data_IF_600379587745
#
_entry.id   IF_600379587745
#
_cell.length_a   1.000
_cell.length_b   1.000
_cell.length_c   1.000
_cell.angle_alpha   90.00
_cell.angle_beta   90.00
_cell.angle_gamma   90.00
#
_symmetry.space_group_name_H-M   'P 1'
#
loop_
_entity.id
_entity.type
_entity.pdbx_description
1 polymer ?
#
# COMPACT_ATOMS: atom_id res chain seq x y z
N UNK A 1 18.67 2.46 3.08
CA UNK A 1 18.23 1.51 1.67
C UNK A 1 17.19 2.36 0.89
N UNK A 2 17.67 1.50 -0.89
CA UNK A 2 15.89 2.60 -1.46
C UNK A 2 15.40 2.32 -1.20
N UNK A 3 13.59 3.10 -1.44
CA UNK A 3 12.14 2.92 -1.27
C UNK A 3 12.13 1.49 -1.91
N UNK A 4 11.39 0.61 -1.12
CA UNK A 4 10.93 -0.49 -2.01
C UNK A 4 9.33 -0.39 -2.98
N UNK A 5 8.68 -0.97 -4.25
CA UNK A 5 7.56 -0.71 -4.72
C UNK A 5 6.93 -1.86 -4.28
N UNK A 6 5.70 -1.86 -3.64
CA UNK A 6 4.61 -2.94 -4.00
C UNK A 6 3.22 -2.42 -5.32
N UNK A 7 3.00 -3.14 -6.34
CA UNK A 7 2.16 -3.05 -6.62
C UNK A 7 1.19 -3.65 -6.59
N UNK A 8 0.48 -2.32 -6.51
CA UNK A 8 -0.88 -2.63 -5.98
C UNK A 8 -1.99 -3.02 -7.45
N UNK A 9 -2.28 -4.51 -7.40
CA UNK A 9 -3.34 -5.10 -8.38
C UNK A 9 -4.93 -4.88 -8.39
N UNK A 10 -5.29 -3.34 -7.51
CA UNK A 10 -6.86 -3.55 -7.68
C UNK A 10 -7.28 -2.99 -8.97
N UNK A 11 -6.34 -2.15 -9.97
CA UNK A 11 -7.20 -1.71 -11.36
C UNK A 11 -7.22 -2.43 -11.98
N UNK A 12 -6.20 -3.16 -11.98
CA UNK A 12 -5.92 -4.74 -13.03
C UNK A 12 -6.82 -5.19 -12.54
N UNK A 13 -7.48 -6.33 -11.22
CA UNK A 13 -9.04 -6.87 -11.17
C UNK A 13 -10.13 -5.93 -11.56
N UNK A 14 -9.82 -4.87 -11.11
CA UNK A 14 -11.27 -4.04 -11.53
C UNK A 14 -11.50 -4.23 -13.11
N UNK A 15 -10.84 -3.67 -13.75
CA UNK A 15 -10.53 -3.81 -14.99
C UNK A 15 -11.01 -5.66 -15.89
N UNK A 16 -10.62 -6.60 -15.17
CA UNK A 16 -11.04 -8.12 -15.47
C UNK A 16 -12.53 -7.94 -14.90
N UNK A 17 -12.93 -7.58 -13.99
CA UNK A 17 -14.23 -7.78 -13.13
C UNK A 17 -15.41 -6.46 -14.13
N UNK A 18 -14.82 -5.96 -15.23
CA UNK A 18 -15.58 -5.77 -16.35
C UNK A 18 -16.59 -6.23 -17.37
N UNK A 19 -16.06 -7.73 -17.72
CA UNK A 19 -16.40 -9.14 -18.50
C UNK A 19 -16.67 -9.75 -17.71
N UNK A 20 -17.07 -11.03 -17.92
CA UNK A 20 -17.02 -12.53 -17.65
C UNK A 20 -16.40 -13.19 -18.28
N UNK A 21 -14.53 -13.07 -18.15
CA UNK A 21 -13.64 -13.27 -18.35
C UNK A 21 -12.52 -13.17 -17.88
N UNK A 22 -11.46 -14.63 -18.16
CA UNK A 22 -10.77 -14.74 -17.14
C UNK A 22 -9.20 -13.83 -17.67
N UNK A 23 -9.19 -12.76 -18.20
CA UNK A 23 -8.45 -11.75 -18.56
C UNK A 23 -8.72 -10.44 -18.33
N UNK A 24 -8.04 -9.15 -17.82
CA UNK A 24 -6.65 -9.62 -17.67
C UNK A 24 -5.94 -10.84 -16.21
N UNK A 25 -5.52 -11.20 -16.73
CA UNK A 25 -4.87 -12.61 -15.32
C UNK A 25 -4.52 -11.67 -13.85
N UNK A 26 -4.96 -11.42 -12.61
CA UNK A 26 -4.79 -10.86 -12.11
C UNK A 26 -2.94 -11.50 -11.05
N UNK A 27 -3.06 -12.88 -11.14
CA UNK A 27 -1.86 -13.48 -11.06
C UNK A 27 -0.11 -13.30 -11.78
N UNK A 28 -0.91 -13.33 -13.23
CA UNK A 28 -0.11 -13.12 -14.60
C UNK A 28 0.55 -11.34 -14.34
N UNK A 29 -0.26 -10.67 -13.88
CA UNK A 29 0.00 -9.22 -14.09
C UNK A 29 1.23 -9.33 -12.65
N UNK A 30 0.65 -10.08 -12.02
CA UNK A 30 1.53 -10.31 -10.58
C UNK A 30 2.94 -10.54 -10.46
N UNK A 31 3.02 -11.34 -11.35
CA UNK A 31 4.15 -12.09 -11.84
C UNK A 31 4.94 -11.20 -13.06
N UNK A 32 4.58 -10.51 -14.05
CA UNK A 32 5.30 -9.22 -14.20
C UNK A 32 5.75 -8.31 -13.98
N UNK A 33 5.00 -7.79 -12.85
CA UNK A 33 5.30 -6.90 -11.95
C UNK A 33 6.50 -7.57 -10.87
N UNK A 34 6.47 -8.34 -10.48
CA UNK A 34 7.66 -8.70 -9.64
C UNK A 34 9.26 -9.27 -10.93
N UNK A 35 8.78 -10.03 -11.66
CA UNK A 35 9.58 -10.30 -12.92
C UNK A 35 11.06 -9.04 -13.09
N UNK A 36 9.73 -7.62 -13.44
CA UNK A 36 10.54 -6.77 -13.72
C UNK A 36 10.98 -5.47 -12.28
N UNK A 37 11.03 -6.25 -11.21
CA UNK A 37 11.71 -5.90 -9.85
C UNK A 37 10.50 -4.95 -9.24
N UNK A 38 9.40 -5.01 -8.83
CA UNK A 38 8.49 -4.88 -7.85
C UNK A 38 9.05 -5.66 -6.62
N UNK A 39 9.00 -5.24 -5.26
CA UNK A 39 9.44 -6.20 -4.02
C UNK A 39 8.04 -6.72 -3.55
N UNK A 40 7.20 -6.35 -3.88
CA UNK A 40 5.97 -7.43 -3.41
C UNK A 40 4.56 -6.67 -4.45
N UNK A 41 3.54 -7.28 -3.88
CA UNK A 41 2.34 -7.10 -4.33
C UNK A 41 1.28 -6.58 -3.48
N UNK A 42 0.61 -6.05 -3.59
CA UNK A 42 -0.30 -5.25 -2.52
C UNK A 42 -1.39 -5.77 -3.31
N UNK A 43 -3.07 -5.90 -2.57
CA UNK A 43 -4.27 -6.10 -2.95
C UNK A 43 -4.76 -5.42 -1.81
N UNK A 44 -6.39 -5.35 -2.24
CA UNK A 44 -7.42 -4.67 -1.16
C UNK A 44 -8.75 -5.75 -1.51
N UNK A 45 -8.97 -7.58 -0.42
CA UNK A 45 -10.15 -7.64 -0.85
C UNK A 45 -11.47 -6.92 -0.14
N UNK A 46 -11.99 -6.14 -0.72
CA UNK A 46 -13.23 -5.88 -0.29
C UNK A 46 -14.51 -6.60 -0.18
N UNK A 47 -15.18 -6.53 0.87
CA UNK A 47 -16.64 -7.39 1.11
C UNK A 47 -17.20 -7.53 -0.70
N UNK A 48 -17.12 -6.55 -1.10
CA UNK A 48 -18.30 -6.53 -2.53
C UNK A 48 -17.40 -7.02 -3.68
N UNK A 49 -16.21 -7.22 -3.20
CA UNK A 49 -14.87 -7.54 -4.55
C UNK A 49 -15.04 -7.00 -5.80
N UNK A 50 -15.59 -5.62 -5.76
CA UNK A 50 -15.29 -5.08 -6.84
C UNK A 50 -14.14 -4.96 -7.60
N UNK A 51 -13.15 -5.63 -7.01
CA UNK A 51 -11.85 -5.59 -7.51
C UNK A 51 -11.07 -6.81 -7.86
N UNK A 52 -10.53 -6.94 -6.10
CA UNK A 52 -9.91 -8.39 -5.87
C UNK A 52 -11.22 -8.92 -5.46
N UNK A 53 -10.96 -10.41 -5.52
CA UNK A 53 -12.03 -11.40 -5.94
C UNK A 53 -11.28 -12.29 -4.22
N UNK A 54 -12.46 -12.72 -3.68
CA UNK A 54 -11.57 -13.94 -2.60
C UNK A 54 -10.86 -15.04 -3.39
N UNK A 55 -11.22 -15.61 -4.39
CA UNK A 55 -10.16 -16.75 -5.14
C UNK A 55 -8.89 -16.38 -5.47
N UNK A 56 -8.98 -14.64 -5.66
CA UNK A 56 -7.61 -14.38 -6.56
C UNK A 56 -6.16 -14.60 -4.93
N UNK A 57 -6.84 -14.35 -4.12
CA UNK A 57 -5.53 -14.43 -2.49
C UNK A 57 -5.01 -15.87 -2.59
N UNK A 58 -5.60 -16.46 -2.72
CA UNK A 58 -4.63 -18.24 -2.58
C UNK A 58 -3.57 -18.44 -4.35
N UNK A 59 -4.60 -17.81 -5.22
CA UNK A 59 -3.34 -17.48 -6.37
C UNK A 59 -2.17 -17.03 -6.67
N UNK A 60 -2.45 -15.38 -5.84
CA UNK A 60 -1.17 -14.75 -5.37
C UNK A 60 -0.31 -14.76 -4.19
N UNK A 61 -0.55 -15.96 -3.38
CA UNK A 61 0.18 -16.60 -2.74
C UNK A 61 0.96 -17.77 -2.86
N UNK A 62 0.33 -18.49 -3.87
CA UNK A 62 0.85 -19.72 -4.52
C UNK A 62 2.02 -19.26 -5.66
N UNK A 63 1.79 -17.85 -6.27
CA UNK A 63 2.82 -17.15 -7.03
C UNK A 63 4.02 -16.68 -6.32
N UNK A 64 3.70 -16.50 -5.25
CA UNK A 64 4.96 -15.98 -4.39
C UNK A 64 5.56 -16.66 -3.82
N UNK A 65 5.18 -17.66 -3.08
CA UNK A 65 5.56 -18.80 -2.39
C UNK A 65 6.47 -20.03 -3.51
N UNK A 66 5.64 -19.99 -4.82
CA UNK A 66 6.39 -20.98 -5.73
C UNK A 66 7.55 -20.19 -6.34
N UNK A 67 7.31 -18.57 -7.26
CA UNK A 67 8.48 -18.24 -7.92
C UNK A 67 8.99 -16.99 -7.62
N UNK A 68 8.49 -16.53 -6.20
CA UNK A 68 9.16 -14.97 -5.55
C UNK A 68 9.15 -15.02 -4.27
N UNK A 69 9.89 -15.87 -3.54
CA UNK A 69 9.47 -16.22 -1.80
C UNK A 69 10.17 -14.99 -0.97
N UNK A 70 11.17 -14.12 -2.52
CA UNK A 70 11.43 -12.77 -1.04
C UNK A 70 10.71 -11.41 -1.62
N UNK A 71 9.26 -11.55 -2.19
CA UNK A 71 8.55 -10.76 -2.56
C UNK A 71 7.56 -11.11 -1.44
N UNK A 72 7.38 -9.37 -1.08
CA UNK A 72 6.26 -9.42 0.07
C UNK A 72 4.51 -9.43 -0.60
N UNK A 73 3.76 -9.98 0.38
CA UNK A 73 2.03 -9.83 0.12
C UNK A 73 2.07 -8.81 0.68
N UNK A 74 1.27 -7.83 0.81
CA UNK A 74 0.06 -7.11 1.46
C UNK A 74 -1.33 -7.46 1.25
N UNK A 75 -2.28 -7.30 2.23
CA UNK A 75 -3.33 -7.04 2.29
C UNK A 75 -3.85 -6.30 3.32
N UNK A 76 -4.69 -5.15 2.09
CA UNK A 76 -5.37 -3.92 2.66
C UNK A 76 -6.90 -4.22 2.81
N UNK A 77 -7.05 -3.34 4.04
CA UNK A 77 -8.42 -3.96 4.45
C UNK A 77 -8.65 -3.32 5.32
N UNK A 78 -11.03 -2.80 5.97
CA UNK A 78 -10.90 -2.88 6.65
C UNK A 78 -10.82 -3.67 7.65
N UNK A 79 -10.62 -3.97 9.26
CA UNK A 79 -10.41 -5.04 10.07
C UNK A 79 -11.98 -5.86 10.98
N UNK A 80 -12.60 -5.75 9.82
CA UNK A 80 -13.34 -6.79 10.17
C UNK A 80 -13.26 -8.21 10.32
N UNK A 81 -14.12 -8.75 10.63
CA UNK A 81 -13.63 -10.60 11.24
C UNK A 81 -13.25 -11.33 9.87
N UNK A 82 -14.15 -11.09 9.46
CA UNK A 82 -14.07 -11.92 8.04
C UNK A 82 -12.65 -11.51 7.10
N UNK A 83 -12.63 -10.27 7.22
CA UNK A 83 -10.83 -9.99 6.82
C UNK A 83 -9.91 -10.65 7.27
N UNK A 84 -9.95 -10.37 8.73
CA UNK A 84 -8.66 -11.08 10.11
C UNK A 84 -8.66 -12.27 9.21
N UNK A 85 -10.08 -13.06 9.14
CA UNK A 85 -9.88 -14.10 8.49
C UNK A 85 -9.22 -14.94 7.46
N UNK A 86 -9.65 -13.96 6.56
CA UNK A 86 -8.91 -13.86 5.17
C UNK A 86 -7.02 -13.91 5.24
N UNK A 87 -6.91 -13.12 5.94
CA UNK A 87 -5.24 -12.86 6.39
C UNK A 87 -5.06 -14.03 7.10
N UNK A 88 -5.61 -14.59 7.96
CA UNK A 88 -5.12 -15.61 8.43
C UNK A 88 -4.79 -16.92 7.99
N UNK A 89 -5.76 -16.70 7.08
CA UNK A 89 -5.70 -18.30 5.62
C UNK A 89 -4.60 -17.75 4.41
N UNK A 90 -4.02 -16.78 4.14
CA UNK A 90 -3.28 -16.32 3.29
C UNK A 90 -2.14 -16.29 3.68
N UNK A 91 -1.49 -15.82 4.86
CA UNK A 91 -0.46 -15.64 6.02
C UNK A 91 0.09 -14.63 5.06
N UNK A 92 -0.58 -13.40 4.44
CA UNK A 92 0.34 -12.10 3.85
C UNK A 92 1.80 -11.84 4.65
N UNK A 93 2.40 -11.63 4.61
CA UNK A 93 4.27 -10.85 4.87
C UNK A 93 3.67 -9.65 5.74
N UNK A 94 2.36 -8.41 5.16
CA UNK A 94 2.31 -7.22 5.82
C UNK A 94 0.61 -7.30 5.47
N UNK A 95 0.16 -6.85 6.45
CA UNK A 95 -1.36 -6.28 6.72
C UNK A 95 -1.35 -4.86 7.03
N UNK A 96 -2.07 -3.69 5.92
CA UNK A 96 -2.34 -2.69 5.77
C UNK A 96 -3.78 -2.64 6.46
N UNK A 97 -4.28 -2.48 7.48
CA UNK A 97 -5.64 -1.72 7.95
C UNK A 97 -5.82 -0.86 7.53
N UNK A 98 -6.85 -0.18 6.73
CA UNK A 98 -7.73 0.85 6.53
C UNK A 98 -8.82 1.26 7.41
N UNK A 99 -9.20 2.53 7.63
CA UNK A 99 -10.91 2.85 8.01
C UNK A 99 -11.79 2.73 7.03
N UNK A 100 -11.79 2.44 6.28
CA UNK A 100 -12.98 2.21 4.83
C UNK A 100 -14.18 2.01 5.32
N UNK A 101 -14.85 2.72 5.09
CA UNK A 101 -16.87 1.92 5.31
C UNK A 101 -16.70 1.70 3.48
N UNK A 102 -17.80 0.74 3.69
CA UNK A 102 -17.79 -0.77 2.39
C UNK A 102 -18.45 0.52 1.24
N UNK A 103 -19.24 1.33 1.66
CA UNK A 103 -19.48 2.44 0.35
C UNK A 103 -18.32 3.16 -0.39
N UNK A 104 -17.34 3.57 0.21
CA UNK A 104 -16.15 4.38 -0.35
C UNK A 104 -15.55 4.02 -1.33
N UNK A 105 -15.32 4.83 -2.29
CA UNK A 105 -15.19 4.56 -3.73
C UNK A 105 -13.78 3.82 -3.38
N UNK A 106 -12.62 4.50 -2.76
CA UNK A 106 -10.92 4.20 -2.51
C UNK A 106 -10.93 4.82 -1.28
N UNK A 107 -9.79 4.72 -0.19
CA UNK A 107 -9.38 4.98 1.19
C UNK A 107 -9.08 6.62 0.87
N UNK A 108 -9.56 7.19 1.30
CA UNK A 108 -9.64 8.82 1.50
C UNK A 108 -8.96 9.37 2.53
N UNK A 109 -8.82 8.95 3.41
CA UNK A 109 -8.32 9.31 5.10
C UNK A 109 -7.34 8.15 5.59
N UNK A 110 -7.05 8.98 6.89
CA UNK A 110 -6.54 8.21 8.03
C UNK A 110 -6.89 7.41 9.20
N UNK A 111 -6.77 6.53 10.37
CA UNK A 111 -7.33 6.29 11.12
C UNK A 111 -7.59 7.41 12.29
N UNK A 112 -8.82 7.86 12.80
CA UNK A 112 -8.58 8.21 14.26
C UNK A 112 -8.68 7.35 15.27
N UNK A 113 -7.27 7.60 15.38
CA UNK A 113 -6.39 6.76 16.37
C UNK A 113 -6.98 6.97 17.56
N UNK A 114 -7.47 7.97 18.49
CA UNK A 114 -7.83 8.82 19.12
C UNK A 114 -9.17 8.07 19.67
N UNK A 115 -9.87 7.18 18.81
CA UNK A 115 -11.44 6.99 19.29
C UNK A 115 -11.21 5.37 18.56
N UNK A 116 -10.44 5.01 17.75
CA UNK A 116 -10.23 3.75 17.42
C UNK A 116 -8.79 2.71 18.04
N UNK A 117 -7.62 3.62 18.92
CA UNK A 117 -6.68 2.98 19.46
C UNK A 117 -6.77 1.54 19.73
N UNK A 118 -8.22 1.13 20.66
CA UNK A 118 -8.02 -0.13 21.42
C UNK A 118 -8.50 -0.98 20.60
N UNK A 119 -9.11 -0.95 19.87
CA UNK A 119 -9.51 -1.71 18.76
C UNK A 119 -8.46 -1.91 17.80
N UNK A 120 -7.71 -1.03 17.58
CA UNK A 120 -6.28 -1.42 16.49
C UNK A 120 -5.32 -2.27 17.00
N UNK A 121 -5.22 -1.95 18.56
CA UNK A 121 -4.50 -2.68 19.37
C UNK A 121 -4.34 -4.30 19.22
N UNK A 122 -6.40 -4.43 19.61
CA UNK A 122 -6.66 -5.79 19.59
C UNK A 122 -6.08 -6.59 18.38
N UNK A 123 -6.80 -5.79 17.27
CA UNK A 123 -6.43 -6.39 15.82
C UNK A 123 -4.92 -6.98 15.62
N UNK A 124 -4.12 -5.53 15.85
CA UNK A 124 -2.81 -5.53 15.59
C UNK A 124 -2.35 -7.24 16.32
N UNK A 125 -2.47 -7.43 17.83
CA UNK A 125 -1.91 -8.18 18.51
C UNK A 125 -2.24 -9.46 17.98
N UNK A 126 -3.39 -9.78 17.60
CA UNK A 126 -4.03 -11.21 17.04
C UNK A 126 -3.24 -11.05 15.64
N UNK A 127 -2.77 -10.18 14.75
CA UNK A 127 -2.20 -10.59 13.04
C UNK A 127 -1.02 -10.49 13.56
N UNK A 128 -0.24 -9.72 14.41
CA UNK A 128 0.91 -10.25 14.79
C UNK A 128 1.71 -11.95 15.67
N UNK A 129 0.07 -12.22 16.09
CA UNK A 129 0.75 -13.52 16.78
C UNK A 129 0.74 -14.52 15.38
N UNK A 130 -0.26 -13.80 14.77
CA UNK A 130 -0.09 -15.22 13.39
C UNK A 130 0.82 -14.51 12.30
N UNK A 131 1.82 -13.93 12.66
CA UNK A 131 3.83 -14.07 12.25
C UNK A 131 3.73 -12.83 11.41
N UNK A 132 2.43 -11.98 11.12
CA UNK A 132 1.98 -10.79 9.79
C UNK A 132 2.43 -9.58 10.62
N UNK A 133 3.22 -8.60 9.70
CA UNK A 133 3.31 -6.98 10.13
C UNK A 133 2.50 -6.24 9.61
N UNK A 134 1.75 -5.62 10.69
CA UNK A 134 1.01 -4.36 10.49
C UNK A 134 1.06 -3.22 10.38
N UNK A 135 0.80 -2.64 8.96
CA UNK A 135 0.63 -1.27 8.72
C UNK A 135 -0.52 -0.64 8.87
N UNK A 136 -0.67 0.63 9.62
CA UNK A 136 -1.75 1.17 9.88
C UNK A 136 -2.00 2.58 8.78
N UNK A 137 -2.79 2.79 8.28
CA UNK A 137 -3.35 4.04 7.23
C UNK A 137 -3.67 5.15 7.77
N UNK A 138 -2.55 6.34 8.01
CA UNK A 138 -2.73 7.69 8.46
C UNK A 138 -2.74 8.64 7.47
N UNK A 139 -3.43 9.87 7.54
CA UNK A 139 -3.42 11.04 7.37
C UNK A 139 -2.05 11.39 7.02
N UNK A 140 -1.66 12.43 5.81
CA UNK A 140 -0.14 12.58 5.23
C UNK A 140 0.23 13.92 6.00
N UNK A 141 -0.73 14.58 7.41
CA UNK A 141 -0.55 15.70 8.00
C UNK A 141 -0.68 16.11 9.55
N UNK A 142 -0.55 14.60 9.75
CA UNK A 142 -0.80 13.77 11.22
C UNK A 142 -0.46 14.36 12.13
N UNK A 143 -0.62 15.47 13.29
CA UNK A 143 -0.04 15.22 14.03
C UNK A 143 1.36 14.24 15.52
N UNK A 144 2.51 15.00 15.77
CA UNK A 144 3.45 14.30 16.96
C UNK A 144 2.10 12.88 18.02
N UNK A 145 1.44 14.25 18.53
CA UNK A 145 0.76 13.29 19.74
C UNK A 145 -0.42 11.43 18.55
N UNK A 146 -0.89 11.99 17.34
CA UNK A 146 -1.32 11.08 16.98
C UNK A 146 -0.36 9.72 16.54
N UNK A 147 0.67 10.26 15.84
CA UNK A 147 1.86 9.35 15.97
C UNK A 147 2.24 8.41 17.25
N UNK A 148 2.27 9.41 18.18
CA UNK A 148 2.33 8.22 19.68
C UNK A 148 0.91 7.45 19.84
N UNK A 149 -0.19 7.83 19.14
CA UNK A 149 -1.18 6.78 19.26
C UNK A 149 -1.06 5.68 18.18
N UNK A 150 -0.80 6.16 17.37
CA UNK A 150 -0.75 4.75 16.41
C UNK A 150 0.37 4.22 16.83
N UNK A 151 1.61 4.47 17.60
CA UNK A 151 2.67 3.59 18.36
C UNK A 151 1.97 2.74 19.27
N UNK A 152 1.46 3.24 19.89
CA UNK A 152 0.98 2.58 21.36
C UNK A 152 -0.03 1.33 20.83
N UNK A 153 -0.73 1.26 19.18
CA UNK A 153 -1.25 0.25 19.02
C UNK A 153 -0.62 -0.74 18.96
N UNK A 154 0.71 -0.91 18.96
CA UNK A 154 1.61 -1.83 18.49
C UNK A 154 1.82 -1.93 17.18
N UNK A 155 1.36 -1.68 15.98
CA UNK A 155 1.49 -1.71 15.05
C UNK A 155 3.24 -1.35 14.66
N UNK A 156 3.86 -2.42 13.59
CA UNK A 156 5.19 -1.85 12.89
C UNK A 156 5.55 -0.22 11.98
N UNK A 157 4.43 -0.39 11.53
CA UNK A 157 4.40 0.44 10.35
C UNK A 157 3.60 1.41 10.34
N UNK A 158 3.19 2.20 9.85
CA UNK A 158 2.44 3.92 9.48
C UNK A 158 2.08 3.48 7.49
N UNK A 159 1.01 3.36 6.97
CA UNK A 159 1.09 4.18 5.79
C UNK A 159 0.44 5.87 5.12
N UNK A 160 1.09 6.49 4.92
CA UNK A 160 1.12 7.79 4.80
C UNK A 160 -0.20 7.89 3.62
N UNK A 161 -1.37 8.47 3.28
CA UNK A 161 -2.35 8.90 2.76
C UNK A 161 -1.29 9.67 1.89
N UNK A 162 -1.39 9.38 0.29
CA UNK A 162 -0.71 10.97 -0.30
C UNK A 162 -1.55 11.50 -1.67
N UNK A 163 -3.02 11.11 -1.34
CA UNK A 163 -3.94 11.87 -2.38
C UNK A 163 -3.97 12.94 -2.29
N UNK A 164 -4.06 13.77 -1.27
CA UNK A 164 -4.07 15.15 -1.12
C UNK A 164 -2.89 15.98 -2.04
N UNK A 165 -1.23 15.44 -1.81
CA UNK A 165 -0.39 15.31 -2.37
C UNK A 165 -0.11 14.76 -4.38
N UNK A 166 -0.89 14.07 -4.23
CA UNK A 166 -0.85 13.32 -6.04
C UNK A 166 -1.82 14.21 -6.96
N UNK A 167 -2.69 14.74 -5.88
CA UNK A 167 -4.10 15.93 -6.46
C UNK A 167 -3.44 16.85 -6.70
N UNK A 168 -2.05 17.55 -6.61
CA UNK A 168 -1.46 19.01 -6.74
C UNK A 168 -0.90 18.79 -7.87
N UNK A 169 -0.98 17.48 -9.12
CA UNK A 169 -0.01 17.43 -10.32
C UNK A 169 -0.20 18.78 -11.04
N UNK A 170 -0.99 19.67 -10.80
CA UNK A 170 -1.00 20.93 -11.84
C UNK A 170 -0.85 22.40 -10.84
N UNK A 171 -0.26 22.27 -9.22
CA UNK A 171 -0.11 23.54 -8.55
C UNK A 171 1.16 22.96 -7.73
N UNK A 172 2.92 23.19 -8.19
CA UNK A 172 3.68 22.97 -7.63
C UNK A 172 3.76 23.97 -6.26
N UNK A 173 3.69 24.48 -6.01
CA UNK A 173 3.47 25.59 -4.55
C UNK A 173 2.68 24.47 -3.34
N UNK A 174 1.56 23.92 -3.77
CA UNK A 174 0.76 23.25 -3.15
C UNK A 174 1.43 21.67 -2.43
N UNK A 175 2.22 21.50 -4.10
CA UNK A 175 2.75 20.15 -3.94
C UNK A 175 3.95 20.22 -2.56
N UNK A 176 4.47 21.41 -2.78
CA UNK A 176 6.00 21.63 -1.76
C UNK A 176 5.47 21.56 -0.55
N UNK A 177 4.52 22.02 -0.49
CA UNK A 177 3.66 22.49 0.85
C UNK A 177 3.16 21.03 1.49
N UNK A 178 2.43 20.26 0.88
CA UNK A 178 1.96 18.55 0.90
C UNK A 178 3.66 17.84 1.12
N UNK A 179 4.38 17.99 0.35
CA UNK A 179 5.81 17.01 0.92
C UNK A 179 6.28 17.18 2.25
N UNK A 180 6.30 18.85 2.57
CA UNK A 180 6.84 18.93 3.76
C UNK A 180 5.83 18.49 5.09
N UNK A 181 4.88 18.55 5.01
CA UNK A 181 3.30 17.72 5.89
C UNK A 181 3.72 16.54 5.80
N UNK A 182 3.93 15.86 5.22
CA UNK A 182 4.07 14.46 4.88
C UNK A 182 5.57 14.24 5.13
N UNK A 183 6.34 14.53 5.26
CA UNK A 183 7.48 14.74 5.88
C UNK A 183 7.55 14.65 7.48
N UNK A 184 6.92 15.67 7.35
CA UNK A 184 6.88 15.88 9.17
C UNK A 184 6.24 14.77 9.33
N UNK A 185 5.14 14.18 9.20
CA UNK A 185 4.29 12.89 9.94
C UNK A 185 5.10 11.82 9.94
N UNK A 186 6.45 11.77 8.45
CA UNK A 186 7.10 10.74 8.73
C UNK A 186 7.85 11.16 9.71
N UNK A 187 8.85 12.16 10.03
CA UNK A 187 9.34 11.69 11.28
C UNK A 187 8.88 11.80 12.37
N UNK A 188 7.79 12.13 12.75
CA UNK A 188 6.85 11.92 13.92
C UNK A 188 6.71 10.26 14.03
N UNK A 189 6.58 9.72 13.34
CA UNK A 189 6.54 8.37 13.04
C UNK A 189 7.46 7.51 13.48
N UNK A 190 8.92 8.12 12.90
CA UNK A 190 10.28 7.50 13.13
C UNK A 190 10.88 7.67 14.78
N UNK A 191 10.26 8.83 15.38
CA UNK A 191 10.81 8.80 16.57
C UNK A 191 9.77 8.13 17.83
N UNK A 192 8.80 7.70 17.19
CA UNK A 192 7.83 6.69 17.91
C UNK A 192 7.82 5.03 17.20
N UNK A 193 9.29 4.95 16.99
CA UNK A 193 9.59 3.55 16.05
C UNK A 193 8.79 2.96 15.26
N UNK A 194 8.09 4.01 14.47
CA UNK A 194 6.96 3.16 13.55
C UNK A 194 8.10 3.16 11.94
N UNK A 195 8.35 2.37 11.38
CA UNK A 195 8.70 2.58 10.22
C UNK A 195 7.19 3.57 9.22
N UNK A 196 7.62 3.62 8.14
CA UNK A 196 7.00 4.72 7.17
C UNK A 196 6.64 3.92 5.34
N UNK A 197 5.31 3.79 5.43
CA UNK A 197 4.86 3.20 3.75
C UNK A 197 4.08 4.64 3.08
N UNK A 198 4.18 4.85 2.36
CA UNK A 198 3.17 5.78 1.09
C UNK A 198 2.51 4.91 0.18
N UNK A 199 1.43 5.95 -0.03
CA UNK A 199 0.35 4.62 -0.96
C UNK A 199 -0.93 6.55 -1.23
N UNK A 200 -1.70 6.48 -2.64
CA UNK A 200 -2.16 6.77 -3.24
C UNK A 200 -1.87 7.74 -3.87
N UNK A 201 -2.46 7.95 -5.46
CA UNK A 201 -2.24 8.63 -6.51
C UNK A 201 -0.22 9.70 -6.72
N UNK A 202 0.64 8.30 -6.85
CA UNK A 202 1.75 8.30 -6.59
C UNK A 202 2.12 8.11 -8.00
N UNK A 203 3.02 8.49 -8.65
CA UNK A 203 3.54 8.75 -10.12
C UNK A 203 4.97 8.70 -10.29
N UNK A 204 5.32 8.25 -11.42
CA UNK A 204 6.64 8.72 -11.76
C UNK A 204 7.29 10.13 -11.02
N UNK A 205 6.62 10.89 -11.67
CA UNK A 205 7.34 12.19 -11.64
C UNK A 205 7.20 13.30 -10.33
N UNK A 206 6.03 12.44 -9.58
CA UNK A 206 5.82 13.08 -7.73
C UNK A 206 6.86 12.39 -6.94
N UNK A 207 6.75 11.31 -7.05
CA UNK A 207 7.56 9.68 -6.34
C UNK A 207 8.79 10.47 -5.97
N UNK A 208 10.01 10.84 -7.05
CA UNK A 208 11.03 11.33 -6.39
C UNK A 208 11.57 12.12 -5.28
N UNK A 209 9.93 13.37 -5.82
CA UNK A 209 10.41 14.61 -4.49
C UNK A 209 9.76 13.94 -2.94
N UNK A 210 9.02 13.22 -3.24
CA UNK A 210 8.77 12.09 -1.71
C UNK A 210 9.75 11.55 -1.04
N UNK A 211 10.24 10.34 -2.10
CA UNK A 211 11.78 9.95 -1.43
C UNK A 211 12.95 10.54 -0.86
N UNK A 212 13.26 11.75 -1.91
CA UNK A 212 14.61 12.50 -1.16
C UNK A 212 13.78 13.52 0.09
N UNK A 213 12.75 13.81 0.33
CA UNK A 213 12.00 14.55 1.51
C UNK A 213 11.69 13.46 2.37
N UNK A 214 11.62 12.13 2.41
CA UNK A 214 11.54 11.04 3.35
C UNK A 214 12.61 9.98 3.01
N UNK A 215 14.09 10.02 2.94
CA UNK A 215 14.84 9.01 3.17
C UNK A 215 14.85 7.56 3.58
N UNK A 216 14.00 8.13 4.53
CA UNK A 216 13.61 6.62 5.30
C UNK A 216 11.88 5.74 5.22
N UNK A 217 11.86 6.03 4.18
CA UNK A 217 10.69 5.48 3.32
C UNK A 217 10.74 3.87 2.74
N UNK A 218 10.09 3.13 3.97
CA UNK A 218 10.29 2.15 3.80
C UNK A 218 9.73 1.39 2.28
N UNK A 219 8.85 1.57 2.26
CA UNK A 219 7.50 0.99 0.96
C UNK A 219 6.72 1.95 0.53
N UNK A 220 6.70 2.07 -1.07
CA UNK A 220 5.28 2.69 -1.35
C UNK A 220 4.40 1.28 -2.19
N UNK A 221 3.23 1.72 -2.19
CA UNK A 221 1.63 0.88 -2.69
C UNK A 221 1.41 1.45 -3.59
N UNK A 222 1.67 1.22 -5.14
CA UNK A 222 0.87 2.09 -6.29
C UNK A 222 0.05 1.33 -7.16
N UNK A 223 -1.22 1.49 -7.67
CA UNK A 223 -1.77 1.16 -8.15
C UNK A 223 -2.48 1.85 -9.27
N UNK A 224 -3.65 2.90 -9.14
CA UNK A 224 -3.74 3.98 -10.25
C UNK A 224 -2.69 4.11 -10.96
N UNK A 225 -2.03 5.06 -10.44
CA UNK A 225 -0.61 6.06 -11.43
C UNK A 225 -0.06 5.12 -12.25
N UNK A 226 0.14 3.80 -11.53
CA UNK A 226 1.19 2.69 -11.97
C UNK A 226 0.16 1.90 -13.24
N UNK A 227 -0.76 1.89 -12.83
CA UNK A 227 -1.80 0.86 -14.26
C UNK A 227 -2.58 1.98 -15.25
N UNK A 228 -1.97 3.21 -15.17
CA UNK A 228 -2.35 4.47 -16.30
C UNK A 228 -1.10 4.07 -17.04
N UNK A 229 0.07 4.41 -16.38
CA UNK A 229 1.64 4.18 -17.23
C UNK A 229 1.58 2.96 -18.00
N UNK A 230 1.71 1.98 -17.03
CA UNK A 230 1.31 0.42 -18.26
C UNK A 230 0.27 0.59 -19.18
N UNK A 231 -0.74 1.40 -19.83
CA UNK A 231 -1.25 1.34 -20.81
C UNK A 231 -0.57 1.91 -21.94
N UNK A 232 0.44 2.63 -21.22
CA UNK A 232 1.23 3.14 -22.53
C UNK A 232 2.02 2.22 -22.83
N UNK A 233 2.98 1.90 -22.11
CA UNK A 233 4.58 1.20 -21.76
C UNK A 233 4.57 0.32 -21.61
N UNK A 234 3.21 -0.74 -20.97
CA UNK A 234 3.47 -2.13 -20.77
C UNK A 234 3.96 -2.04 -19.12
N UNK A 235 3.19 -3.06 -18.93
CA UNK A 235 3.73 -3.31 -17.38
C UNK A 235 5.11 -3.43 -16.84
N UNK A 236 5.46 -4.12 -17.50
CA UNK A 236 7.17 -4.53 -16.77
C UNK A 236 7.80 -3.71 -17.08
N UNK A 237 7.68 -2.42 -18.56
CA UNK A 237 8.87 -1.05 -18.84
C UNK A 237 7.74 -0.46 -17.49
N UNK A 238 7.19 -0.26 -16.77
CA UNK A 238 6.05 0.84 -15.90
C UNK A 238 6.80 0.31 -14.91
N UNK A 239 7.01 -0.50 -14.23
CA UNK A 239 7.30 -0.88 -12.87
C UNK A 239 9.13 -0.57 -13.25
N UNK A 240 9.96 -0.79 -14.11
CA UNK A 240 10.90 -0.40 -14.15
C UNK A 240 11.21 1.13 -13.55
N UNK A 241 10.55 1.82 -14.23
CA UNK A 241 10.60 2.70 -14.14
C UNK A 241 9.89 3.52 -12.75
N UNK A 242 8.84 2.78 -12.38
CA UNK A 242 8.49 3.33 -10.81
C UNK A 242 9.87 2.70 -9.60
N UNK A 243 10.22 1.92 -10.12
CA UNK A 243 11.34 1.28 -9.21
C UNK A 243 12.64 2.43 -9.39
N UNK A 244 12.95 2.67 -10.60
CA UNK A 244 13.67 3.87 -10.70
C UNK A 244 13.33 5.52 -10.19
N UNK A 245 12.08 5.35 -9.85
CA UNK A 245 11.91 6.58 -8.96
C UNK A 245 11.99 6.44 -7.49
N UNK A 246 11.89 4.81 -7.22
CA UNK A 246 12.14 4.66 -5.79
C UNK A 246 13.55 4.61 -5.43
N UNK A 247 13.81 5.14 -6.62
CA UNK A 247 15.51 5.42 -6.35
C UNK A 247 16.71 3.55 -6.53
N UNK A 248 15.81 2.54 -6.79
CA UNK A 248 17.08 1.47 -6.84
C UNK A 248 17.02 1.46 -8.36
N UNK A 249 18.26 0.88 -8.44
CA UNK A 249 19.21 0.53 -9.38
C UNK A 249 18.61 -1.06 -10.38
N UNK A 250 17.50 -1.03 -11.23
CA UNK A 250 16.98 -1.59 -12.35
C UNK A 250 17.51 -1.50 -13.42
N UNK A 251 18.32 -2.80 -14.01
CA UNK A 251 18.69 -3.06 -15.12
C UNK A 251 17.67 -3.21 -16.42
#
# INVERSE_FOLDING_TARGET
>A
MPTKLSVNLNAIAMLRNRRDLPWPDVASFGRIALQAGASGLTVHPRPDQRHIRFLDLPLLRALIDDEFPQAEFNMEGYPTEDFVLLCEENEPEQVTLVPDDPSQATSDHGWDFRKHGDFLKHVTSRLKAGGMRVSLFADGDADRSVMEMAAATGAARIELYTGPYGGCYDNPEAAERWIEKLGQTADFAKEFGLDVNAGHDLTVDNLPALVKRIPHLAEVSIGHGLTADALEYGMAETVRRFCRACGQAIS
#
